data_IF_524046676424
#
_entry.id   IF_524046676424
#
_cell.length_a   1.000
_cell.length_b   1.000
_cell.length_c   1.000
_cell.angle_alpha   90.00
_cell.angle_beta   90.00
_cell.angle_gamma   90.00
#
_symmetry.space_group_name_H-M   'P 1'
#
loop_
_entity.id
_entity.type
_entity.pdbx_description
1 polymer ?
#
# COMPACT_ATOMS: atom_id res chain seq x y z
N UNK A 1 17.44 9.84 25.51
CA UNK A 1 16.88 10.68 24.65
C UNK A 1 15.97 9.25 23.42
N UNK A 2 14.90 9.64 23.06
CA UNK A 2 14.18 8.80 21.85
C UNK A 2 14.67 8.89 20.42
N UNK A 3 15.49 7.80 20.07
CA UNK A 3 16.43 7.65 18.97
C UNK A 3 15.11 7.30 17.94
N UNK A 4 15.17 7.69 16.82
CA UNK A 4 14.46 7.69 15.99
C UNK A 4 15.12 6.05 14.72
N UNK A 5 14.16 5.26 14.08
CA UNK A 5 14.72 4.31 13.07
C UNK A 5 15.23 5.45 11.94
N UNK A 6 16.79 5.34 11.51
CA UNK A 6 16.78 5.47 10.28
C UNK A 6 16.62 4.95 9.44
N UNK A 7 15.07 5.20 8.41
CA UNK A 7 14.71 4.60 7.35
C UNK A 7 15.48 5.28 6.36
N UNK A 8 15.99 4.56 5.42
CA UNK A 8 16.79 4.96 3.79
C UNK A 8 15.83 5.73 3.10
N UNK A 9 16.19 6.82 2.92
CA UNK A 9 15.60 7.60 1.97
C UNK A 9 15.60 6.82 -0.08
N UNK A 10 14.71 6.57 -0.21
CA UNK A 10 14.51 6.40 -2.34
C UNK A 10 14.96 7.66 -2.46
N UNK A 11 14.53 8.79 -2.11
CA UNK A 11 15.10 9.88 -2.45
C UNK A 11 16.08 10.35 -1.74
N UNK A 12 17.20 10.21 -2.13
CA UNK A 12 18.80 10.16 -0.90
C UNK A 12 19.32 11.94 -1.15
N UNK A 13 18.67 12.76 -2.58
CA UNK A 13 18.83 14.24 -2.77
C UNK A 13 18.10 14.81 -1.94
N UNK A 14 16.48 14.62 -1.82
CA UNK A 14 15.67 14.99 -1.05
C UNK A 14 15.44 14.35 0.25
N UNK A 15 16.06 13.62 0.99
CA UNK A 15 15.85 13.13 2.29
C UNK A 15 16.03 14.15 3.29
N UNK A 16 16.41 15.27 3.39
CA UNK A 16 16.24 15.76 4.19
C UNK A 16 14.98 16.76 4.39
N UNK A 17 14.11 17.17 2.92
CA UNK A 17 13.02 17.71 2.48
C UNK A 17 11.90 16.97 2.98
N UNK A 18 11.77 15.75 2.81
CA UNK A 18 11.13 14.23 3.26
C UNK A 18 10.87 14.17 4.34
N UNK A 19 11.58 14.14 5.33
CA UNK A 19 11.91 13.85 7.07
C UNK A 19 11.29 15.62 7.03
N UNK A 20 11.37 16.14 6.71
CA UNK A 20 10.57 17.86 7.28
C UNK A 20 8.92 18.00 7.00
N UNK A 21 8.91 17.10 5.70
CA UNK A 21 7.43 17.41 5.52
C UNK A 21 7.03 16.45 6.35
N UNK A 22 7.56 15.17 6.34
CA UNK A 22 6.77 14.34 7.52
C UNK A 22 6.47 14.15 8.58
N UNK A 23 7.74 15.15 9.29
CA UNK A 23 7.61 15.78 10.24
C UNK A 23 6.38 17.02 10.93
N UNK A 24 6.42 17.66 10.01
CA UNK A 24 5.10 18.81 10.02
C UNK A 24 3.70 17.71 9.80
N UNK A 25 3.62 17.10 8.84
CA UNK A 25 2.53 16.33 8.82
C UNK A 25 2.08 15.44 10.34
N UNK A 26 3.00 15.10 10.81
CA UNK A 26 2.95 13.78 12.29
C UNK A 26 2.68 14.91 13.07
N UNK A 27 3.19 16.18 12.98
CA UNK A 27 2.70 17.03 14.25
C UNK A 27 1.51 18.00 13.85
N UNK A 28 0.78 18.09 12.54
CA UNK A 28 -0.29 18.33 12.55
C UNK A 28 -1.71 17.81 12.61
N UNK A 29 -0.85 16.39 12.85
CA UNK A 29 -2.21 15.08 13.15
C UNK A 29 -1.93 14.58 14.81
N UNK A 30 -0.80 15.10 15.28
CA UNK A 30 -0.31 14.82 17.05
C UNK A 30 -1.71 15.64 17.78
N UNK A 31 -1.26 17.46 17.08
CA UNK A 31 -2.18 18.13 17.63
C UNK A 31 -3.51 18.07 17.84
N UNK A 32 -4.04 18.02 15.84
CA UNK A 32 -5.41 18.09 15.98
C UNK A 32 -6.08 16.61 16.86
N UNK A 33 -5.59 15.46 16.74
CA UNK A 33 -6.24 14.48 17.46
C UNK A 33 -5.62 14.09 19.09
N UNK A 34 -4.77 15.38 19.45
CA UNK A 34 -4.21 14.83 20.92
C UNK A 34 -3.74 13.59 21.10
N UNK A 35 -2.55 13.09 20.28
CA UNK A 35 -2.18 11.86 20.20
C UNK A 35 -0.38 11.92 20.14
N UNK A 36 0.59 11.13 21.01
CA UNK A 36 1.57 10.46 21.16
C UNK A 36 2.31 10.98 19.44
N UNK A 37 2.88 12.14 18.77
CA UNK A 37 3.52 12.04 17.79
C UNK A 37 4.83 10.94 17.33
N UNK A 38 5.21 9.91 18.28
CA UNK A 38 5.93 8.67 18.40
C UNK A 38 5.09 7.65 17.41
N UNK A 39 3.99 8.09 17.49
CA UNK A 39 3.11 6.78 16.83
C UNK A 39 3.23 6.49 15.46
N UNK A 40 4.00 8.10 14.75
CA UNK A 40 3.67 7.81 13.22
C UNK A 40 5.07 7.50 13.06
N UNK A 41 6.11 7.38 13.81
CA UNK A 41 6.87 7.42 13.19
C UNK A 41 7.54 6.12 12.01
N UNK A 42 6.79 5.00 12.62
CA UNK A 42 6.58 3.79 11.71
C UNK A 42 6.03 4.06 10.30
N UNK A 43 5.43 4.97 9.84
CA UNK A 43 4.86 5.14 8.60
C UNK A 43 5.61 5.98 7.93
N UNK A 44 6.75 6.73 8.18
CA UNK A 44 7.54 7.51 7.23
C UNK A 44 8.41 6.69 5.79
N UNK A 45 8.50 5.19 5.81
CA UNK A 45 8.01 4.62 4.98
C UNK A 45 7.55 4.33 4.20
N UNK A 46 6.52 4.55 4.14
CA UNK A 46 5.35 4.00 3.55
C UNK A 46 4.58 5.76 3.01
N UNK A 47 4.61 6.24 3.52
CA UNK A 47 4.89 7.97 3.40
C UNK A 47 5.43 7.93 2.34
N UNK A 48 6.81 8.11 2.55
CA UNK A 48 7.89 8.26 1.34
C UNK A 48 7.43 7.48 0.10
N UNK A 49 7.15 5.72 0.06
CA UNK A 49 6.85 5.15 -1.08
C UNK A 49 5.36 5.69 -1.66
N UNK A 50 4.62 6.50 -0.84
CA UNK A 50 3.34 6.58 -1.66
C UNK A 50 3.99 8.21 -2.39
N UNK A 51 4.74 8.75 -2.38
CA UNK A 51 5.22 10.28 -2.27
C UNK A 51 5.85 9.68 -4.01
N UNK A 52 6.78 9.37 -4.38
CA UNK A 52 7.39 8.27 -5.13
C UNK A 52 6.29 7.96 -6.06
N UNK A 53 5.27 6.96 -5.92
CA UNK A 53 4.20 6.39 -6.32
C UNK A 53 3.62 7.97 -7.29
N UNK A 54 2.85 8.80 -6.45
CA UNK A 54 2.33 9.45 -6.91
C UNK A 54 2.73 10.52 -7.80
N UNK A 55 4.14 11.08 -7.26
CA UNK A 55 5.06 11.61 -8.61
C UNK A 55 4.45 13.33 -8.29
N UNK A 56 3.45 13.85 -7.34
CA UNK A 56 3.40 14.87 -7.11
C UNK A 56 3.47 15.39 -5.57
N UNK A 57 4.06 16.55 -5.71
CA UNK A 57 4.31 16.93 -3.87
C UNK A 57 3.17 17.57 -3.41
N UNK A 58 2.21 17.81 -4.11
CA UNK A 58 1.02 18.70 -3.64
C UNK A 58 0.27 17.55 -2.62
N UNK A 59 0.38 16.26 -3.20
CA UNK A 59 -0.02 15.26 -2.67
C UNK A 59 -0.05 14.89 -1.14
N UNK A 60 1.03 15.31 -0.31
CA UNK A 60 1.33 15.79 0.73
C UNK A 60 -0.15 16.42 1.86
N UNK A 61 -0.15 17.89 1.27
CA UNK A 61 -1.97 18.52 1.86
C UNK A 61 -2.96 17.94 1.88
N UNK A 62 -3.39 16.90 0.47
CA UNK A 62 -4.44 16.25 0.34
C UNK A 62 -4.54 15.17 1.32
N UNK A 63 -3.17 14.26 1.07
CA UNK A 63 -3.27 13.21 2.31
C UNK A 63 -3.49 13.83 3.88
N UNK A 64 -2.94 14.30 4.42
CA UNK A 64 -3.52 15.51 5.45
C UNK A 64 -4.84 15.81 6.01
N UNK A 65 -5.30 16.33 5.03
CA UNK A 65 -6.93 16.87 4.93
C UNK A 65 -7.65 15.44 5.04
N UNK A 66 -7.80 14.40 3.68
CA UNK A 66 -7.85 13.23 4.19
C UNK A 66 -8.39 12.26 5.44
N UNK A 67 -6.85 12.61 5.53
CA UNK A 67 -6.87 11.24 7.15
C UNK A 67 -7.36 12.34 8.12
N UNK A 68 -7.01 13.39 8.13
CA UNK A 68 -8.03 14.31 9.36
C UNK A 68 -9.31 14.23 9.40
N UNK A 69 -10.22 14.28 7.60
CA UNK A 69 -11.75 14.02 7.50
C UNK A 69 -12.32 12.44 8.08
N UNK A 70 -11.21 11.80 7.53
CA UNK A 70 -11.61 10.35 7.47
C UNK A 70 -11.81 10.22 9.36
N UNK A 71 -10.23 10.19 9.56
CA UNK A 71 -10.96 10.17 11.18
C UNK A 71 -11.20 11.12 11.91
N UNK A 72 -11.44 12.46 12.18
CA UNK A 72 -12.52 12.74 12.64
C UNK A 72 -13.88 12.04 12.37
N UNK A 73 -14.19 11.88 10.94
CA UNK A 73 -15.92 10.60 10.71
C UNK A 73 -15.72 10.07 11.92
N UNK A 74 -14.86 8.91 12.29
CA UNK A 74 -14.63 7.57 12.81
C UNK A 74 -14.97 7.92 14.16
N UNK A 75 -14.28 9.31 14.59
CA UNK A 75 -14.24 9.40 15.98
C UNK A 75 -15.69 10.13 16.37
N UNK A 76 -16.63 10.97 15.32
CA UNK A 76 -17.85 12.01 15.61
C UNK A 76 -18.80 10.71 15.70
N UNK A 77 -18.40 9.51 15.23
CA UNK A 77 -19.54 8.58 15.01
C UNK A 77 -19.32 7.09 15.37
N UNK A 78 -18.36 7.85 16.63
CA UNK A 78 -18.04 6.57 17.95
C UNK A 78 -17.99 5.14 17.54
N UNK A 79 -17.45 5.00 16.93
CA UNK A 79 -17.10 3.52 16.28
C UNK A 79 -16.30 2.82 17.26
N UNK A 80 -16.98 1.67 16.91
CA UNK A 80 -17.03 0.48 18.28
C UNK A 80 -15.20 0.28 18.43
N UNK A 81 -14.94 -0.26 19.55
CA UNK A 81 -13.43 -0.75 19.84
C UNK A 81 -13.45 -1.88 18.91
N UNK A 82 -14.55 -2.88 18.75
CA UNK A 82 -14.70 -4.40 18.38
C UNK A 82 -14.29 -3.99 16.54
N UNK A 83 -14.61 -2.81 15.91
CA UNK A 83 -14.47 -2.71 14.52
C UNK A 83 -13.04 -2.03 14.38
N UNK A 84 -12.42 -1.66 15.60
CA UNK A 84 -11.21 -1.52 15.29
C UNK A 84 -10.18 -2.44 15.84
N UNK A 85 -10.20 -3.37 16.21
CA UNK A 85 -9.60 -4.68 16.88
C UNK A 85 -9.64 -5.49 15.54
N UNK A 86 -10.87 -5.44 14.84
CA UNK A 86 -10.62 -6.12 13.89
C UNK A 86 -10.34 -6.15 12.70
N UNK A 87 -9.64 -4.40 12.36
CA UNK A 87 -9.21 -3.43 11.56
C UNK A 87 -7.86 -3.99 11.54
N UNK A 88 -7.28 -4.21 12.60
CA UNK A 88 -6.03 -4.33 12.74
C UNK A 88 -5.97 -5.75 12.46
N UNK A 89 -6.82 -6.84 13.09
CA UNK A 89 -6.61 -8.58 12.50
C UNK A 89 -6.51 -8.41 10.57
N UNK A 90 -7.19 -7.80 10.08
CA UNK A 90 -7.82 -7.58 8.97
C UNK A 90 -6.09 -7.23 8.49
N UNK A 91 -5.19 -6.15 9.16
CA UNK A 91 -3.80 -5.22 8.29
C UNK A 91 -3.04 -6.99 8.77
N UNK A 92 -3.13 -7.77 10.07
CA UNK A 92 -2.15 -8.42 10.16
C UNK A 92 -2.19 -9.35 9.07
N UNK A 93 -3.37 -10.21 8.78
CA UNK A 93 -3.74 -10.98 7.82
C UNK A 93 -3.22 -10.30 6.52
N UNK A 94 -3.05 -9.48 5.93
CA UNK A 94 -2.75 -8.62 4.73
C UNK A 94 -1.48 -8.76 4.52
N UNK A 95 -0.51 -8.39 6.11
CA UNK A 95 0.80 -8.69 5.86
C UNK A 95 0.86 -10.24 6.33
N UNK A 96 0.44 -10.99 6.16
CA UNK A 96 0.59 -12.54 6.49
C UNK A 96 1.07 -12.77 4.57
N UNK A 97 -0.44 -12.69 4.07
CA UNK A 97 -0.90 -12.86 3.02
C UNK A 97 0.78 -12.14 1.91
N UNK A 98 0.87 -10.85 2.08
CA UNK A 98 2.31 -10.57 1.65
C UNK A 98 3.73 -11.56 1.93
N UNK A 99 3.20 -11.83 3.16
CA UNK A 99 5.12 -12.21 2.90
C UNK A 99 4.95 -13.94 2.88
N UNK A 100 3.68 -14.60 2.73
CA UNK A 100 3.60 -15.85 1.70
C UNK A 100 4.31 -15.51 0.29
N UNK A 101 3.82 -14.32 0.03
CA UNK A 101 4.31 -13.92 -1.55
C UNK A 101 5.85 -13.85 -1.90
N UNK A 102 6.59 -13.21 -0.93
CA UNK A 102 7.41 -12.75 -0.82
C UNK A 102 8.78 -13.78 -1.55
N UNK A 103 8.33 -15.27 -1.90
CA UNK A 103 9.00 -16.28 -2.60
C UNK A 103 8.17 -16.44 -4.13
N UNK A 104 7.54 -15.68 -4.40
CA UNK A 104 6.69 -16.49 -5.66
C UNK A 104 7.80 -14.90 -6.55
N UNK A 105 8.25 -15.65 -7.52
CA UNK A 105 8.68 -14.82 -8.87
C UNK A 105 8.16 -13.30 -8.98
N UNK A 106 8.69 -11.99 -8.61
CA UNK A 106 7.72 -10.93 -9.15
C UNK A 106 7.66 -10.28 -10.43
N UNK A 107 9.08 -10.91 -10.85
CA UNK A 107 9.96 -10.28 -11.91
C UNK A 107 9.74 -11.74 -13.07
N UNK A 108 9.86 -11.06 -14.47
CA UNK A 108 9.77 -11.74 -15.53
C UNK A 108 11.14 -12.51 -15.53
N UNK A 109 11.37 -13.87 -15.48
CA UNK A 109 12.70 -14.60 -15.13
C UNK A 109 13.36 -15.13 -16.54
N UNK A 110 14.22 -15.11 -17.27
CA UNK A 110 14.87 -15.10 -18.11
C UNK A 110 15.36 -17.35 -18.33
N UNK A 111 14.83 -17.42 -17.34
CA UNK A 111 14.74 -19.40 -17.23
C UNK A 111 13.14 -19.59 -17.20
N UNK A 112 12.57 -18.22 -17.84
CA UNK A 112 11.12 -18.96 -17.18
C UNK A 112 10.60 -18.92 -19.15
N UNK A 113 9.52 -19.23 -19.65
CA UNK A 113 8.67 -18.77 -20.57
C UNK A 113 8.06 -17.64 -20.66
N UNK A 114 7.70 -17.28 -21.89
CA UNK A 114 7.14 -16.06 -22.01
C UNK A 114 5.05 -16.47 -20.83
N UNK A 115 4.92 -17.61 -21.06
CA UNK A 115 3.82 -17.75 -20.37
C UNK A 115 4.00 -17.97 -18.98
N UNK A 116 5.01 -18.55 -18.27
CA UNK A 116 5.23 -19.00 -17.07
C UNK A 116 5.30 -17.18 -16.33
N UNK A 117 6.04 -16.26 -17.11
CA UNK A 117 6.20 -15.29 -16.59
C UNK A 117 5.31 -14.52 -16.61
N UNK A 118 4.20 -14.24 -17.92
CA UNK A 118 2.75 -13.98 -17.90
C UNK A 118 1.64 -14.54 -16.54
N UNK A 119 2.06 -16.06 -16.65
CA UNK A 119 1.29 -16.22 -14.93
C UNK A 119 1.65 -15.85 -13.77
N UNK A 120 2.91 -15.48 -13.62
CA UNK A 120 3.49 -15.21 -12.32
C UNK A 120 3.01 -13.90 -12.02
N UNK A 121 2.84 -13.19 -13.16
CA UNK A 121 2.27 -11.43 -13.12
C UNK A 121 1.14 -11.26 -12.68
N UNK A 122 0.09 -12.43 -13.56
CA UNK A 122 -1.35 -12.48 -12.85
C UNK A 122 -1.68 -13.02 -11.55
N UNK A 123 -0.61 -14.27 -11.26
CA UNK A 123 -0.75 -14.52 -9.77
C UNK A 123 -0.51 -13.34 -8.97
N UNK A 124 0.50 -12.47 -9.31
CA UNK A 124 0.82 -11.71 -7.73
C UNK A 124 -0.33 -10.41 -7.98
N UNK A 125 -0.81 -10.41 -9.50
CA UNK A 125 -2.46 -9.37 -9.27
C UNK A 125 -3.54 -9.66 -8.10
N UNK A 126 -3.70 -11.31 -8.71
CA UNK A 126 -4.38 -11.99 -7.79
C UNK A 126 -4.67 -11.58 -6.38
N UNK A 127 -2.97 -12.16 -6.03
CA UNK A 127 -3.38 -12.07 -4.42
C UNK A 127 -2.88 -11.13 -3.90
N UNK A 128 -2.50 -9.71 -4.48
CA UNK A 128 -2.53 -8.17 -4.20
C UNK A 128 -3.87 -7.87 -4.02
N UNK A 129 -4.85 -8.35 -4.44
CA UNK A 129 -6.67 -8.08 -4.82
C UNK A 129 -6.93 -8.11 -3.97
N UNK A 130 -6.92 -9.71 -3.84
CA UNK A 130 -7.86 -10.63 -3.06
C UNK A 130 -7.10 -10.94 -1.28
N UNK A 131 -6.03 -10.90 -1.41
CA UNK A 131 -5.32 -11.08 -0.16
C UNK A 131 -5.12 -9.99 0.66
N UNK A 132 -4.78 -8.55 0.04
CA UNK A 132 -4.25 -7.43 0.49
C UNK A 132 -5.36 -6.21 0.76
N UNK A 133 -5.78 -5.76 -0.79
CA UNK A 133 -6.73 -4.69 -0.94
C UNK A 133 -7.99 -5.47 -0.25
N UNK A 134 -8.53 -6.27 -0.16
CA UNK A 134 -9.63 -6.97 0.18
C UNK A 134 -9.29 -6.72 1.58
N UNK A 135 -8.57 -7.07 2.69
CA UNK A 135 -8.02 -7.08 3.95
C UNK A 135 -8.39 -5.99 4.50
N UNK A 136 -7.07 -5.25 3.88
CA UNK A 136 -6.80 -3.64 4.39
C UNK A 136 -8.00 -2.67 4.50
N UNK A 137 -7.86 -2.31 2.87
CA UNK A 137 -9.21 -1.77 1.99
C UNK A 137 -10.77 -2.14 3.37
N UNK A 138 -10.95 -2.91 3.73
CA UNK A 138 -12.28 -3.63 4.09
C UNK A 138 -12.48 -2.04 5.00
N UNK A 139 -11.44 -1.64 6.07
CA UNK A 139 -11.68 -0.75 6.85
C UNK A 139 -12.55 0.89 5.99
N UNK A 140 -11.46 0.86 4.97
CA UNK A 140 -12.03 2.17 4.13
C UNK A 140 -13.36 1.85 3.63
N UNK A 141 -13.72 0.87 3.48
CA UNK A 141 -15.50 0.02 3.13
C UNK A 141 -16.14 0.32 4.22
N UNK A 142 -15.90 0.08 5.48
CA UNK A 142 -16.91 0.51 6.45
C UNK A 142 -16.95 1.73 6.53
N UNK A 143 -16.19 2.39 6.85
CA UNK A 143 -16.69 4.01 6.70
C UNK A 143 -17.41 4.70 5.22
N UNK A 144 -17.01 4.32 4.16
CA UNK A 144 -18.13 4.83 3.11
C UNK A 144 -19.41 4.45 3.67
N UNK A 145 -19.54 2.92 3.63
CA UNK A 145 -20.88 2.37 4.15
C UNK A 145 -21.59 2.87 5.29
N UNK A 146 -20.64 3.68 6.45
CA UNK A 146 -21.37 4.23 7.76
C UNK A 146 -21.86 6.08 7.28
N UNK A 147 -20.90 6.29 6.41
CA UNK A 147 -21.39 7.57 5.22
C UNK A 147 -22.31 7.54 4.99
N UNK A 148 -22.59 6.72 3.94
CA UNK A 148 -23.75 6.26 3.40
C UNK A 148 -25.69 5.47 4.38
N UNK A 149 -25.25 5.77 5.62
CA UNK A 149 -25.89 5.33 6.40
C UNK A 149 -26.72 3.48 6.50
N UNK A 150 -25.70 2.81 5.81
CA UNK A 150 -25.97 1.89 5.70
C UNK A 150 -25.69 0.59 6.54
N UNK A 151 -26.28 -0.40 6.59
CA UNK A 151 -25.88 -1.31 7.13
C UNK A 151 -24.41 -1.72 7.60
N UNK A 152 -23.76 -1.88 8.64
CA UNK A 152 -22.04 -2.14 8.38
C UNK A 152 -21.50 -3.64 8.65
N UNK A 153 -21.58 -4.72 7.66
CA UNK A 153 -21.36 -6.20 8.08
C UNK A 153 -20.05 -6.38 8.11
N UNK A 154 -19.73 -7.95 8.64
CA UNK A 154 -18.50 -7.97 8.84
C UNK A 154 -17.72 -8.59 7.64
N UNK A 155 -18.48 -8.96 6.63
CA UNK A 155 -18.08 -9.50 5.28
C UNK A 155 -18.60 -9.25 3.64
N UNK A 156 -17.96 -8.32 3.58
CA UNK A 156 -18.51 -7.22 2.34
C UNK A 156 -17.86 -8.35 1.08
N UNK A 157 -18.10 -7.91 -0.02
CA UNK A 157 -17.84 -8.24 -1.74
C UNK A 157 -16.94 -7.80 -1.82
N UNK A 158 -15.97 -8.69 -2.76
CA UNK A 158 -14.64 -8.33 -2.98
C UNK A 158 -14.61 -7.23 -4.10
N UNK A 159 -15.42 -7.22 -4.95
CA UNK A 159 -16.25 -5.49 -5.69
C UNK A 159 -16.88 -4.63 -5.09
N UNK A 160 -17.14 -4.60 -3.99
CA UNK A 160 -17.67 -3.64 -2.71
C UNK A 160 -16.35 -2.90 -2.16
N UNK A 161 -15.66 -3.68 -1.75
CA UNK A 161 -13.94 -3.02 -1.33
C UNK A 161 -13.21 -1.97 -2.10
N UNK A 162 -12.94 -2.66 -3.33
CA UNK A 162 -12.51 -2.60 -4.62
C UNK A 162 -13.11 -1.27 -4.72
N UNK A 163 -14.29 -0.71 -5.10
CA UNK A 163 -15.29 0.04 -5.63
C UNK A 163 -14.72 0.98 -4.57
N UNK A 164 -15.29 1.04 -3.31
CA UNK A 164 -15.13 1.52 -1.79
C UNK A 164 -13.80 2.50 -1.72
N UNK A 165 -12.80 1.80 -1.70
CA UNK A 165 -11.47 1.99 -1.79
C UNK A 165 -11.04 2.95 -3.17
N UNK A 166 -11.77 3.00 -4.31
CA UNK A 166 -11.44 3.21 -5.22
C UNK A 166 -11.91 4.90 -5.25
N UNK A 167 -13.18 4.90 -5.08
CA UNK A 167 -14.48 6.01 -4.23
C UNK A 167 -13.55 7.02 -3.49
N UNK A 168 -12.76 6.08 -2.51
CA UNK A 168 -12.27 7.29 -1.39
C UNK A 168 -10.82 7.76 -1.71
N UNK A 169 -9.80 7.01 -2.52
CA UNK A 169 -8.96 7.31 -2.83
C UNK A 169 -8.83 8.60 -3.96
N UNK A 170 -10.21 8.20 -4.88
CA UNK A 170 -10.31 9.70 -5.60
C UNK A 170 -10.58 10.81 -5.47
N UNK A 171 -11.68 10.78 -4.18
CA UNK A 171 -11.70 12.04 -3.50
C UNK A 171 -10.66 12.85 -2.67
N UNK A 172 -9.62 11.83 -2.66
CA UNK A 172 -8.75 12.40 -1.97
C UNK A 172 -7.36 13.17 -3.12
N UNK A 173 -7.54 13.14 -4.05
CA UNK A 173 -6.31 13.02 -5.59
C UNK A 173 -4.91 12.62 -5.33
N UNK A 174 -4.93 12.04 -4.12
CA UNK A 174 -4.48 11.02 -4.07
C UNK A 174 -4.44 9.84 -5.32
N UNK A 175 -3.45 9.32 -6.25
CA UNK A 175 -3.43 8.91 -7.41
C UNK A 175 -4.53 8.30 -6.98
N UNK A 176 -5.66 7.37 -7.60
CA UNK A 176 -6.71 6.65 -7.77
C UNK A 176 -5.61 5.89 -9.05
N UNK A 177 -5.83 4.40 -9.07
CA UNK A 177 -5.41 3.88 -10.12
C UNK A 177 -5.74 4.72 -11.70
N UNK A 178 -4.25 4.78 -11.84
CA UNK A 178 -4.24 5.45 -13.66
C UNK A 178 -4.98 4.50 -14.51
N UNK A 179 -6.44 4.76 -14.65
CA UNK A 179 -7.40 4.08 -15.71
C UNK A 179 -6.78 3.96 -17.24
N UNK A 180 -6.06 5.09 -17.24
CA UNK A 180 -5.38 4.48 -18.71
C UNK A 180 -3.96 3.85 -19.09
N UNK A 181 -3.60 3.77 -17.68
CA UNK A 181 -2.71 2.68 -17.69
C UNK A 181 -2.75 1.05 -17.48
N UNK A 182 -4.30 1.32 -16.66
CA UNK A 182 -5.21 -0.02 -17.04
C UNK A 182 -5.96 -0.33 -18.15
N UNK A 183 -5.85 0.24 -19.24
CA UNK A 183 -6.51 0.19 -20.25
C UNK A 183 -7.84 0.48 -20.02
N UNK A 184 -8.14 1.31 -19.08
CA UNK A 184 -9.70 1.61 -18.73
C UNK A 184 -10.36 0.14 -18.66
N UNK A 185 -10.12 -1.23 -18.04
CA UNK A 185 -10.27 -2.12 -17.51
C UNK A 185 -10.19 -2.10 -15.85
N UNK A 186 -11.91 -2.28 -14.79
CA UNK A 186 -12.06 -2.13 -13.70
C UNK A 186 -10.90 -3.17 -13.22
N UNK A 187 -10.56 -2.80 -12.19
CA UNK A 187 -9.57 -3.41 -10.92
C UNK A 187 -10.34 -4.81 -10.82
N UNK A 188 -11.07 -5.25 -10.68
CA UNK A 188 -11.98 -6.26 -9.98
C UNK A 188 -11.76 -7.44 -11.54
N UNK A 189 -11.88 -6.71 -12.86
CA UNK A 189 -12.06 -7.34 -14.16
C UNK A 189 -10.32 -7.88 -14.01
N UNK A 190 -9.41 -7.13 -13.58
CA UNK A 190 -7.96 -7.68 -13.80
C UNK A 190 -7.97 -8.94 -12.90
N UNK A 191 -8.71 -8.47 -11.63
CA UNK A 191 -9.05 -10.12 -10.50
C UNK A 191 -9.50 -11.10 -11.53
N UNK A 192 -10.42 -11.13 -11.76
CA UNK A 192 -11.59 -12.06 -12.70
C UNK A 192 -10.54 -12.58 -13.81
N UNK A 193 -10.19 -11.78 -14.60
CA UNK A 193 -9.00 -12.66 -15.59
C UNK A 193 -7.99 -13.39 -15.17
N UNK A 194 -7.16 -12.76 -14.40
CA UNK A 194 -6.26 -13.20 -13.19
C UNK A 194 -6.74 -14.83 -12.45
N UNK A 195 -7.92 -14.72 -12.00
CA UNK A 195 -8.68 -15.97 -11.12
C UNK A 195 -8.87 -17.01 -11.67
N UNK A 196 -9.35 -16.89 -13.12
CA UNK A 196 -10.14 -17.62 -13.73
C UNK A 196 -9.32 -18.25 -15.60
N UNK A 197 -8.09 -17.14 -15.23
CA UNK A 197 -6.72 -17.33 -16.43
C UNK A 197 -7.54 -17.24 -17.86
N UNK A 198 -8.12 -15.91 -17.83
CA UNK A 198 -9.51 -15.65 -19.05
C UNK A 198 -8.73 -15.38 -20.02
N UNK A 199 -7.55 -15.62 -20.53
CA UNK A 199 -6.38 -15.25 -21.17
C UNK A 199 -5.30 -15.87 -22.10
N UNK A 200 -5.10 -16.22 -23.04
CA UNK A 200 -4.24 -16.86 -24.30
C UNK A 200 -2.74 -16.08 -24.40
N UNK A 201 -1.76 -16.99 -24.26
CA UNK A 201 -0.50 -16.29 -25.07
C UNK A 201 -0.24 -17.05 -26.16
N UNK A 202 -0.08 -15.93 -27.14
CA UNK A 202 0.30 -16.20 -28.50
C UNK A 202 1.21 -15.06 -29.03
N UNK A 203 2.20 -15.92 -29.92
CA UNK A 203 3.11 -14.71 -30.96
C UNK A 203 3.61 -13.96 -29.69
N UNK A 204 4.15 -13.87 -28.10
CA UNK A 204 4.26 -13.07 -27.16
C UNK A 204 3.69 -11.82 -27.21
N UNK A 205 2.32 -11.96 -27.33
CA UNK A 205 1.25 -11.26 -27.06
C UNK A 205 -0.34 -12.43 -25.82
N UNK A 206 -0.57 -11.01 -25.15
CA UNK A 206 -1.27 -11.57 -24.28
C UNK A 206 -2.72 -10.99 -24.50
N UNK A 207 -3.77 -11.85 -24.86
CA UNK A 207 -5.15 -11.78 -25.56
C UNK A 207 -6.10 -12.24 -24.08
N UNK A 208 -6.70 -11.13 -23.99
CA UNK A 208 -7.60 -11.04 -22.50
C UNK A 208 -8.98 -11.12 -23.13
N UNK A 209 -9.85 -11.87 -22.48
CA UNK A 209 -11.30 -11.57 -22.66
C UNK A 209 -12.21 -11.33 -21.17
N UNK A 210 -13.00 -10.08 -21.25
CA UNK A 210 -13.63 -9.64 -19.69
C UNK A 210 -14.42 -9.27 -20.15
N UNK A 211 -15.63 -8.54 -18.49
CA UNK A 211 -17.09 -8.34 -19.08
C UNK A 211 -18.14 -9.39 -19.12
N UNK A 212 -19.31 -9.45 -18.62
CA UNK A 212 -20.45 -10.30 -18.36
C UNK A 212 -21.46 -10.18 -19.50
N UNK A 213 -21.60 -11.01 -20.12
CA UNK A 213 -22.07 -10.58 -21.54
C UNK A 213 -21.38 -10.56 -22.44
N UNK A 214 -21.53 -9.29 -23.09
CA UNK A 214 -20.31 -9.11 -24.74
C UNK A 214 -19.68 -8.88 -23.70
N UNK A 215 -18.43 -10.35 -24.16
CA UNK A 215 -17.31 -10.07 -23.72
C UNK A 215 -16.40 -9.24 -24.40
N UNK A 216 -15.45 -8.01 -23.94
CA UNK A 216 -14.43 -7.25 -24.10
C UNK A 216 -13.34 -8.15 -24.34
N UNK A 217 -12.76 -7.78 -25.76
CA UNK A 217 -11.07 -8.59 -25.74
C UNK A 217 -10.19 -7.48 -26.05
N UNK A 218 -8.99 -7.62 -25.06
CA UNK A 218 -8.27 -6.52 -24.82
C UNK A 218 -6.70 -7.54 -25.21
N UNK A 219 -5.77 -6.52 -26.25
CA UNK A 219 -4.18 -7.31 -26.19
C UNK A 219 -3.27 -6.64 -25.57
N UNK A 220 -2.48 -7.25 -24.90
CA UNK A 220 -1.67 -6.48 -24.49
C UNK A 220 -0.38 -7.37 -24.33
N UNK A 221 0.74 -6.18 -24.36
CA UNK A 221 1.88 -7.36 -23.86
C UNK A 221 2.49 -6.90 -22.62
N UNK A 222 3.61 -8.02 -22.14
CA UNK A 222 3.78 -7.86 -20.59
C UNK A 222 4.55 -7.23 -20.01
N UNK A 223 5.04 -6.04 -21.03
CA UNK A 223 5.41 -4.40 -19.94
C UNK A 223 3.54 -3.89 -19.67
N UNK A 224 2.71 -4.21 -20.46
CA UNK A 224 1.45 -3.62 -20.07
C UNK A 224 0.94 -4.03 -18.87
N UNK A 225 1.05 -5.51 -18.90
CA UNK A 225 0.99 -6.17 -17.61
C UNK A 225 1.56 -6.01 -16.45
N UNK A 226 2.87 -5.28 -16.61
CA UNK A 226 3.55 -5.15 -15.41
C UNK A 226 3.31 -3.72 -14.79
N UNK A 227 2.70 -3.09 -16.10
CA UNK A 227 1.93 -1.64 -15.67
C UNK A 227 0.86 -1.66 -14.72
N UNK A 228 -0.27 -2.52 -15.37
CA UNK A 228 -1.44 -2.87 -14.86
C UNK A 228 -0.99 -3.12 -13.19
N UNK A 229 0.05 -4.58 -12.74
CA UNK A 229 0.84 -4.77 -11.58
C UNK A 229 0.91 -3.46 -10.82
N UNK A 230 1.54 -2.93 -11.07
CA UNK A 230 2.21 -1.66 -10.97
C UNK A 230 0.81 -0.27 -10.00
N UNK A 231 0.12 -0.35 -11.15
CA UNK A 231 -1.35 0.29 -10.59
C UNK A 231 -1.97 -0.23 -9.26
N UNK A 232 -2.41 -1.80 -9.96
CA UNK A 232 -2.75 -2.46 -8.20
C UNK A 232 -2.09 -2.34 -7.63
N UNK A 233 -0.66 -2.14 -7.08
CA UNK A 233 0.02 -2.08 -6.61
C UNK A 233 0.38 -0.60 -5.76
N UNK A 234 0.24 0.08 -6.40
CA UNK A 234 0.12 1.21 -6.15
C UNK A 234 -1.75 2.17 -4.84
N UNK A 235 -2.43 1.39 -5.37
CA UNK A 235 -3.79 1.03 -5.15
C UNK A 235 -3.35 0.49 -3.05
N UNK A 236 -3.04 -0.81 -3.29
CA UNK A 236 -2.52 -1.12 -2.02
C UNK A 236 -2.26 -0.22 -1.04
N UNK A 237 -0.68 -0.06 -1.98
CA UNK A 237 0.56 1.08 -0.46
C UNK A 237 -0.71 1.74 -0.51
N UNK A 238 -1.57 2.97 -1.08
CA UNK A 238 -2.22 3.81 -0.47
C UNK A 238 -3.47 3.80 0.56
N UNK A 239 -4.11 2.64 0.46
CA UNK A 239 -4.78 1.86 1.44
C UNK A 239 -4.50 1.34 2.90
N UNK A 240 -2.61 1.01 2.10
CA UNK A 240 -2.22 0.82 3.82
C UNK A 240 -1.28 2.06 4.53
N UNK A 241 -0.83 3.14 3.66
CA UNK A 241 -1.21 4.15 3.96
C UNK A 241 -1.92 4.92 5.24
N UNK A 242 -3.47 4.88 4.87
CA UNK A 242 -4.54 5.86 5.16
C UNK A 242 -4.91 4.37 6.31
N UNK A 243 -5.12 3.48 6.45
CA UNK A 243 -5.39 2.75 7.16
C UNK A 243 -4.43 2.81 8.36
N UNK A 244 -3.15 2.17 8.11
CA UNK A 244 -2.56 2.61 9.06
C UNK A 244 -2.32 3.79 9.92
N UNK A 245 -2.42 5.08 9.59
CA UNK A 245 -1.98 6.14 9.98
C UNK A 245 -3.46 6.17 10.56
N UNK A 246 -4.60 5.72 10.42
CA UNK A 246 -5.92 5.85 11.20
C UNK A 246 -5.90 5.23 12.25
N UNK A 247 -5.93 3.98 11.72
CA UNK A 247 -5.97 2.80 13.28
C UNK A 247 -4.68 3.37 14.26
N UNK A 248 -3.56 3.77 13.78
CA UNK A 248 -2.64 4.29 15.04
C UNK A 248 -2.92 5.24 16.01
N UNK A 249 -3.87 6.22 15.73
CA UNK A 249 -4.35 7.28 15.98
C UNK A 249 -5.60 6.64 16.95
N UNK A 250 -6.62 5.86 16.35
CA UNK A 250 -7.79 5.44 17.03
C UNK A 250 -7.10 4.27 18.31
N UNK A 251 -6.21 3.60 17.96
CA UNK A 251 -5.41 2.47 18.80
C UNK A 251 -4.92 3.59 19.87
N UNK A 252 -4.67 4.84 19.34
CA UNK A 252 -3.54 5.68 20.97
C UNK A 252 -4.85 6.28 21.53
N UNK A 253 -6.13 6.17 21.29
CA UNK A 253 -7.19 6.64 22.26
C UNK A 253 -8.01 5.38 22.47
N UNK A 254 -8.65 4.83 21.77
CA UNK A 254 -9.25 3.49 22.21
C UNK A 254 -8.75 2.15 22.32
N UNK A 255 -7.22 2.14 22.32
CA UNK A 255 -6.88 0.98 22.46
C UNK A 255 -5.40 0.64 22.74
N UNK A 256 -4.94 1.34 23.88
CA UNK A 256 -3.72 1.36 24.01
C UNK A 256 -2.90 0.46 24.38
N UNK A 257 -3.50 -0.82 24.55
CA UNK A 257 -2.98 -2.01 24.85
C UNK A 257 -2.19 -2.38 23.58
N UNK A 258 -2.71 -2.59 22.52
CA UNK A 258 -2.86 -3.12 21.34
C UNK A 258 -2.17 -2.12 20.37
N UNK A 259 -1.77 -0.92 20.56
CA UNK A 259 -1.12 0.04 19.98
C UNK A 259 0.38 -0.41 19.36
N UNK A 260 0.89 -1.54 20.02
CA UNK A 260 2.37 -2.15 19.84
C UNK A 260 1.86 -3.00 18.35
N UNK A 261 0.65 -3.36 18.04
CA UNK A 261 0.55 -4.30 16.89
C UNK A 261 0.03 -2.97 15.77
N UNK A 262 -0.23 -2.10 15.90
CA UNK A 262 -0.72 -1.03 14.79
C UNK A 262 0.74 -0.48 14.66
N UNK A 263 1.91 -0.62 15.20
CA UNK A 263 2.98 0.10 14.83
C UNK A 263 3.67 -0.83 14.06
N UNK A 264 3.09 -2.09 13.71
CA UNK A 264 3.65 -3.13 12.73
C UNK A 264 3.69 -3.07 11.08
N UNK A 265 3.20 -1.63 10.87
CA UNK A 265 3.35 -1.62 8.73
C UNK A 265 4.62 -1.96 8.49
N UNK A 266 5.71 -1.72 9.53
CA UNK A 266 6.59 -1.56 8.99
C UNK A 266 7.47 -3.17 8.45
N UNK A 267 6.81 -4.32 8.93
CA UNK A 267 7.29 -5.54 9.00
C UNK A 267 8.22 -5.84 7.61
N UNK A 268 7.34 -5.18 6.69
CA UNK A 268 6.77 -5.70 5.24
C UNK A 268 7.64 -4.42 3.98
N UNK A 269 7.66 -3.33 4.70
CA UNK A 269 8.10 -2.15 3.76
C UNK A 269 9.49 -2.30 3.08
N UNK A 270 9.99 -2.98 3.92
CA UNK A 270 11.58 -3.09 2.79
C UNK A 270 11.16 -4.13 1.21
N UNK A 271 10.00 -5.28 1.29
CA UNK A 271 9.15 -5.77 0.44
C UNK A 271 8.56 -4.93 -0.81
N UNK A 272 7.80 -4.01 0.07
CA UNK A 272 7.16 -3.12 -0.71
C UNK A 272 8.00 -2.26 -1.52
N UNK A 273 9.37 -1.52 -0.47
CA UNK A 273 10.29 -0.66 -1.68
C UNK A 273 10.94 -1.76 -2.90
N UNK A 274 11.00 -2.90 -2.41
CA UNK A 274 11.65 -3.57 -3.28
C UNK A 274 10.52 -4.13 -4.63
N UNK A 275 9.62 -4.38 -4.27
CA UNK A 275 8.26 -4.47 -5.42
C UNK A 275 8.53 -3.52 -6.68
N UNK A 276 8.53 -2.17 -5.37
CA UNK A 276 8.53 -0.79 -6.72
C UNK A 276 9.63 -0.55 -7.38
N UNK A 277 11.03 -0.76 -6.73
CA UNK A 277 11.91 -0.64 -6.86
C UNK A 277 12.75 -1.62 -8.17
N UNK A 278 12.30 -2.71 -8.08
CA UNK A 278 12.84 -3.81 -8.90
C UNK A 278 12.20 -3.53 -10.63
N UNK A 279 11.32 -2.94 -10.57
CA UNK A 279 10.92 -2.68 -12.32
C UNK A 279 11.69 -0.89 -12.48
N UNK A 280 12.95 -0.69 -11.69
CA UNK A 280 13.78 0.58 -11.83
C UNK A 280 14.76 -0.24 -12.23
N UNK A 281 14.79 -1.50 -12.25
CA UNK A 281 16.85 -1.80 -11.58
C UNK A 281 16.98 -1.94 -10.61
N UNK A 282 16.39 -1.70 -9.62
CA UNK A 282 16.80 -1.02 -7.83
C UNK A 282 16.79 -2.78 -6.97
N UNK A 283 17.08 -3.65 -6.41
CA UNK A 283 17.13 -4.36 -5.52
C UNK A 283 17.71 -3.61 -3.94
N UNK A 284 16.93 -3.35 -2.97
CA UNK A 284 17.16 -3.46 -1.47
C UNK A 284 17.62 -4.66 -0.58
N UNK A 285 18.53 -4.94 -0.69
CA UNK A 285 18.54 -6.33 -0.20
C UNK A 285 18.41 -6.69 0.96
N UNK A 286 18.59 -5.73 1.97
CA UNK A 286 18.51 -5.68 3.37
C UNK A 286 18.53 -4.28 4.00
N UNK A 287 17.77 -3.81 5.13
CA UNK A 287 18.24 -2.52 5.74
C UNK A 287 19.49 -3.49 7.00
N UNK A 288 20.73 -3.38 6.79
CA UNK A 288 21.53 -3.76 7.71
C UNK A 288 21.67 -2.42 8.94
N UNK A 289 21.02 -2.69 9.69
CA UNK A 289 21.17 -1.42 10.70
C UNK A 289 21.65 0.10 10.74
N UNK A 290 20.12 1.38 10.23
CA UNK A 290 19.94 2.45 10.40
C UNK A 290 21.85 2.98 9.78
N UNK A 291 23.00 2.83 9.69
CA UNK A 291 23.86 3.09 9.63
C UNK A 291 24.65 3.12 8.25
N UNK A 292 24.53 1.49 7.46
CA UNK A 292 24.61 1.23 5.83
C UNK A 292 23.81 0.36 5.42
N UNK A 293 23.42 0.64 4.20
CA UNK A 293 22.54 -0.08 3.10
C UNK A 293 23.45 -0.52 1.73
N UNK A 294 22.68 -1.49 1.66
CA UNK A 294 23.32 -2.17 0.63
C UNK A 294 22.11 -1.94 -0.94
N UNK A 295 22.55 -1.59 -1.78
CA UNK A 295 21.98 -1.28 -3.36
C UNK A 295 22.80 -1.88 -4.55
N UNK A 296 22.19 -2.74 -5.19
CA UNK A 296 23.06 -3.54 -6.24
C UNK A 296 24.08 -4.01 -5.91
N UNK A 297 24.55 -5.06 -4.56
CA UNK A 297 25.96 -4.75 -4.01
C UNK A 297 26.89 -3.75 -4.24
N UNK A 298 26.82 -2.33 -3.76
CA UNK A 298 27.01 -1.29 -3.15
C UNK A 298 26.90 -0.94 -1.83
N UNK A 299 27.62 -0.74 -0.76
CA UNK A 299 27.15 -0.70 0.35
C UNK A 299 27.75 0.83 0.51
N UNK A 300 26.29 1.66 1.28
CA UNK A 300 26.72 3.42 1.27
C UNK A 300 26.60 3.21 2.75
N UNK A 301 27.50 4.09 3.49
CA UNK A 301 27.51 4.58 4.64
C UNK A 301 27.15 6.13 5.05
N UNK A 302 26.04 6.25 5.93
CA UNK A 302 26.29 7.06 6.53
C UNK A 302 27.08 8.19 6.97
N UNK A 303 27.48 9.49 7.10
CA UNK A 303 28.47 9.79 7.31
C UNK A 303 28.43 10.91 8.92
N UNK A 304 27.37 10.84 9.43
CA UNK A 304 26.92 11.55 10.23
C UNK A 304 26.71 10.62 11.76
N UNK A 305 27.75 10.45 12.10
CA UNK A 305 28.32 9.67 13.62
C UNK A 305 27.39 10.11 14.82
N UNK A 306 26.29 9.52 15.06
CA UNK A 306 25.41 9.54 16.38
C UNK A 306 24.87 8.51 16.58
N UNK A 307 25.74 7.32 17.63
CA UNK A 307 25.08 6.28 18.00
C UNK A 307 23.77 6.01 17.99
N UNK A 308 23.25 5.44 17.44
CA UNK A 308 22.04 4.96 17.57
C UNK A 308 21.46 3.27 18.14
N UNK A 309 21.16 3.83 19.84
CA UNK A 309 21.02 2.36 20.60
C UNK A 309 21.59 1.02 21.30
N UNK A 310 21.81 1.13 22.29
CA UNK A 310 22.24 0.01 23.43
C UNK A 310 20.84 -0.87 23.86
N UNK A 311 20.99 -2.33 24.14
CA UNK A 311 19.64 -3.06 24.29
C UNK A 311 19.29 -2.75 25.62
#
# INVERSE_FOLDING_TARGET
MKIQPYIPSIFPEHHGELIKSFELFSEGLSEKFDVPKEIFRNHYGVFELTLALTQDSRVIEDHFDMICNFTAELINKNVGIELISKSIEHLDEGIAAFNSMKNSAIVARDDYSFKENVDSVFDSINKIIEHMIKKEGSFITHQELINDNQTVSNNYSLFTVIDNCEKFLLKSRLCSVNHKKIFNVPVNQWRNISAHRDYECKNHRIYLEYGRGERKKLEISIEDLDRVLTEVYRMRVNIKFVTGIVLSILSSKYLPHDFKKVGTPLKNLLSDFNYYLINEGVSILKFLKVERFIINEVEYENKENKKLYEI
#
